data_IF_639833308482
#
_entry.id   IF_639833308482
#
_cell.length_a   1.000
_cell.length_b   1.000
_cell.length_c   1.000
_cell.angle_alpha   90.00
_cell.angle_beta   90.00
_cell.angle_gamma   90.00
#
_symmetry.space_group_name_H-M   'P 1'
#
loop_
_entity.id
_entity.type
_entity.pdbx_description
1 polymer ?
#
# COMPACT_ATOMS: atom_id res chain seq x y z
N UNK A 1 7.37 21.62 -3.49
CA UNK A 1 8.11 20.20 -2.65
C UNK A 1 9.04 20.70 -2.60
N UNK A 2 9.39 20.48 -1.08
CA UNK A 2 10.80 20.43 -0.74
C UNK A 2 10.92 19.11 0.23
N UNK A 3 12.26 18.83 0.25
CA UNK A 3 12.52 17.21 0.56
C UNK A 3 12.79 17.40 2.02
N UNK A 4 11.77 15.92 2.81
CA UNK A 4 12.03 15.57 4.43
C UNK A 4 13.64 15.65 4.46
N UNK A 5 14.25 15.29 4.22
CA UNK A 5 15.56 14.95 4.34
C UNK A 5 16.79 15.99 4.77
N UNK A 6 16.52 17.06 3.25
CA UNK A 6 17.68 18.05 2.90
C UNK A 6 17.42 19.23 2.67
N UNK A 7 15.86 19.74 2.66
CA UNK A 7 15.01 20.74 2.31
C UNK A 7 15.42 21.07 0.52
N UNK A 8 15.91 19.94 0.37
CA UNK A 8 16.01 20.54 -1.19
C UNK A 8 14.97 20.83 -2.16
N UNK A 9 14.61 21.42 -3.25
CA UNK A 9 13.27 21.13 -4.37
C UNK A 9 13.77 19.94 -4.93
N UNK A 10 12.42 19.16 -4.83
CA UNK A 10 11.91 17.99 -5.38
C UNK A 10 11.61 18.08 -6.71
N UNK A 11 12.03 17.23 -7.43
CA UNK A 11 12.08 17.53 -9.04
C UNK A 11 10.88 16.30 -9.41
N UNK A 12 10.20 16.49 -9.85
CA UNK A 12 9.19 15.61 -10.93
C UNK A 12 9.36 14.50 -11.85
N UNK A 13 9.77 13.38 -12.02
CA UNK A 13 9.77 12.38 -12.59
C UNK A 13 8.69 11.18 -13.01
N UNK A 14 8.72 11.50 -14.74
CA UNK A 14 7.04 10.65 -15.37
C UNK A 14 7.62 9.18 -15.12
N UNK A 15 6.88 8.31 -14.61
CA UNK A 15 7.24 7.16 -14.80
C UNK A 15 6.77 6.31 -15.96
N UNK A 16 5.18 6.30 -15.63
CA UNK A 16 4.11 5.79 -17.12
C UNK A 16 3.10 6.41 -17.15
N UNK A 17 2.41 6.36 -18.01
CA UNK A 17 0.68 7.37 -18.79
C UNK A 17 0.83 8.26 -17.72
N UNK A 18 -0.34 8.72 -16.98
CA UNK A 18 -0.22 9.50 -15.35
C UNK A 18 0.23 9.38 -14.48
N UNK A 19 1.15 8.44 -14.28
CA UNK A 19 1.92 8.19 -13.17
C UNK A 19 3.15 9.26 -13.19
N UNK A 20 3.60 9.83 -11.98
CA UNK A 20 5.20 10.29 -11.41
C UNK A 20 5.02 10.39 -10.14
N UNK A 21 6.83 10.84 -10.15
CA UNK A 21 7.21 10.64 -8.74
C UNK A 21 7.77 11.27 -8.30
N UNK A 22 8.36 12.27 -7.32
CA UNK A 22 9.18 13.24 -7.15
C UNK A 22 10.62 12.63 -6.52
N UNK A 23 11.78 13.30 -6.88
CA UNK A 23 13.24 12.82 -6.73
C UNK A 23 13.75 14.22 -6.46
N UNK A 24 14.85 13.68 -5.23
CA UNK A 24 15.46 14.58 -4.90
C UNK A 24 16.62 14.75 -5.40
N UNK A 25 17.59 15.67 -6.06
CA UNK A 25 18.59 16.08 -6.62
C UNK A 25 19.62 15.88 -5.98
N UNK A 26 19.35 16.04 -4.36
CA UNK A 26 20.99 16.38 -3.44
C UNK A 26 20.94 15.12 -2.82
N UNK A 27 20.17 14.08 -2.09
CA UNK A 27 19.87 13.41 -1.34
C UNK A 27 19.66 12.11 -2.10
N UNK A 28 18.85 11.82 -3.19
CA UNK A 28 18.17 10.75 -3.91
C UNK A 28 17.19 10.34 -3.73
N UNK A 29 16.69 10.92 -2.40
CA UNK A 29 15.23 10.72 -1.51
C UNK A 29 14.00 11.00 -2.57
N UNK A 30 13.18 9.23 -2.57
CA UNK A 30 11.65 9.38 -3.38
C UNK A 30 10.53 9.98 -2.48
N UNK A 31 9.58 10.53 -3.26
CA UNK A 31 8.53 10.86 -2.84
C UNK A 31 7.51 10.25 -3.45
N UNK A 32 6.72 9.27 -3.21
CA UNK A 32 5.60 8.45 -4.56
C UNK A 32 4.53 7.92 -4.02
N UNK A 33 3.54 7.96 -4.48
CA UNK A 33 2.18 6.65 -3.89
C UNK A 33 2.66 5.57 -4.07
N UNK A 34 1.92 5.01 -2.77
CA UNK A 34 2.41 3.56 -2.27
C UNK A 34 2.08 2.70 -3.75
N UNK A 35 0.74 2.78 -4.23
CA UNK A 35 0.62 2.05 -6.06
C UNK A 35 1.78 2.37 -7.08
N UNK A 36 2.06 3.39 -7.23
CA UNK A 36 2.59 3.76 -7.99
C UNK A 36 4.46 3.06 -7.87
N UNK A 37 4.57 3.08 -6.71
CA UNK A 37 5.87 1.92 -6.35
C UNK A 37 5.90 0.74 -7.02
N UNK A 38 5.11 0.52 -7.27
CA UNK A 38 4.93 -1.48 -8.05
C UNK A 38 5.20 -0.99 -9.30
N UNK A 39 4.97 0.58 -9.85
CA UNK A 39 5.14 0.24 -11.33
C UNK A 39 6.52 0.71 -12.06
N UNK A 40 7.02 0.83 -10.86
CA UNK A 40 8.31 1.71 -11.23
C UNK A 40 9.51 0.68 -11.88
N UNK A 41 9.82 0.12 -12.92
CA UNK A 41 10.39 -0.77 -13.81
C UNK A 41 12.26 -0.76 -13.79
N UNK A 42 12.69 -1.31 -13.70
CA UNK A 42 14.39 -1.26 -13.82
C UNK A 42 14.66 -0.24 -15.06
N UNK A 43 14.23 -0.36 -15.58
CA UNK A 43 14.49 0.83 -17.12
C UNK A 43 14.38 2.66 -16.44
N UNK A 44 13.00 2.28 -15.10
CA UNK A 44 12.72 3.68 -14.50
C UNK A 44 13.91 4.18 -14.08
N UNK A 45 14.77 2.84 -13.05
CA UNK A 45 15.30 2.88 -11.92
C UNK A 45 16.80 3.23 -13.11
N UNK A 46 17.18 2.62 -14.16
CA UNK A 46 18.43 2.95 -14.81
C UNK A 46 18.68 4.50 -15.50
N UNK A 47 17.53 4.92 -15.57
CA UNK A 47 17.41 6.29 -16.20
C UNK A 47 17.69 7.55 -15.19
N UNK A 48 17.30 7.34 -13.94
CA UNK A 48 17.44 7.80 -12.51
C UNK A 48 19.23 7.21 -11.77
N UNK A 49 20.15 8.35 -12.38
CA UNK A 49 21.50 7.53 -12.14
C UNK A 49 21.20 7.79 -10.19
N UNK A 50 22.27 7.20 -9.74
CA UNK A 50 22.32 7.34 -7.90
C UNK A 50 23.11 8.28 -7.56
N UNK A 51 22.53 8.98 -6.48
CA UNK A 51 23.65 9.86 -6.41
C UNK A 51 24.07 9.59 -4.84
N UNK A 52 25.83 9.98 -5.12
CA UNK A 52 26.49 9.71 -4.17
C UNK A 52 26.51 11.08 -3.35
N UNK A 53 25.61 10.44 -1.30
CA UNK A 53 25.29 11.59 -1.15
C UNK A 53 26.69 11.72 0.17
N UNK A 54 26.47 13.53 0.41
CA UNK A 54 27.32 13.72 1.16
C UNK A 54 26.59 13.25 2.34
N UNK A 55 27.29 13.16 3.90
CA UNK A 55 26.23 12.64 5.43
C UNK A 55 26.36 14.66 5.89
N UNK A 56 26.79 15.95 5.74
CA UNK A 56 26.31 17.12 6.03
C UNK A 56 24.85 17.20 4.76
N UNK A 57 24.47 16.55 4.40
CA UNK A 57 23.60 17.49 3.41
C UNK A 57 22.50 16.88 3.75
N UNK A 58 22.26 15.62 4.64
CA UNK A 58 20.88 15.18 5.48
C UNK A 58 20.53 15.69 6.56
N UNK A 59 21.24 17.31 7.01
CA UNK A 59 20.80 18.01 8.47
C UNK A 59 19.51 19.05 8.22
N UNK A 60 19.10 19.26 6.31
CA UNK A 60 18.66 20.77 6.00
C UNK A 60 16.85 20.26 5.83
N UNK A 61 16.74 18.55 6.29
CA UNK A 61 15.35 18.22 6.46
C UNK A 61 15.00 18.09 7.77
N UNK A 62 13.48 18.56 7.76
CA UNK A 62 12.46 18.65 8.75
C UNK A 62 11.71 17.51 9.06
N UNK A 63 11.79 16.17 8.13
CA UNK A 63 11.17 14.78 8.11
C UNK A 63 9.02 15.11 8.10
N UNK A 64 9.08 16.41 7.64
CA UNK A 64 7.91 16.50 7.08
C UNK A 64 7.50 16.38 5.64
N UNK A 65 6.13 16.02 5.84
CA UNK A 65 5.68 15.80 4.15
C UNK A 65 5.52 16.98 3.68
N UNK A 66 6.09 16.56 2.06
CA UNK A 66 6.04 17.54 0.65
C UNK A 66 4.72 18.08 0.52
N UNK A 67 3.43 17.45 0.94
CA UNK A 67 2.40 18.22 0.45
C UNK A 67 1.83 18.59 1.49
N UNK A 68 1.77 18.09 2.87
CA UNK A 68 0.19 18.74 3.87
C UNK A 68 1.40 19.15 5.05
N UNK A 69 2.81 19.00 5.25
CA UNK A 69 3.24 19.42 6.08
C UNK A 69 3.48 18.92 7.38
N UNK A 70 2.74 17.50 7.63
CA UNK A 70 2.69 16.72 8.16
C UNK A 70 3.96 15.71 8.62
N UNK A 71 4.54 15.63 10.29
CA UNK A 71 5.65 14.80 10.13
C UNK A 71 5.52 13.52 9.67
N UNK A 72 6.35 12.97 8.90
CA UNK A 72 6.34 11.39 8.32
C UNK A 72 6.72 10.57 9.52
N UNK A 73 5.92 9.90 9.39
CA UNK A 73 6.53 7.79 10.73
C UNK A 73 7.26 6.87 9.31
N UNK A 74 8.04 6.41 10.02
CA UNK A 74 8.52 5.24 9.50
C UNK A 74 6.99 4.23 9.62
N UNK A 75 7.09 3.18 7.86
CA UNK A 75 6.20 2.48 8.02
C UNK A 75 6.72 1.00 8.39
N UNK A 76 5.83 0.26 9.10
CA UNK A 76 6.31 -1.17 8.79
C UNK A 76 5.17 -1.79 8.24
N UNK A 77 5.38 -2.72 7.61
CA UNK A 77 4.09 -3.67 6.80
C UNK A 77 4.85 -5.09 6.09
N UNK A 78 4.36 -5.66 5.60
CA UNK A 78 4.95 -6.92 4.71
C UNK A 78 5.35 -6.22 3.47
N UNK A 79 5.09 -5.00 3.12
CA UNK A 79 5.32 -4.22 1.93
C UNK A 79 7.15 -4.03 2.03
N UNK A 80 7.41 -3.67 2.96
CA UNK A 80 8.73 -3.05 3.22
C UNK A 80 9.50 -3.96 3.73
N UNK A 81 10.39 -4.54 3.72
CA UNK A 81 12.01 -5.00 4.25
C UNK A 81 11.78 -4.80 5.79
N UNK A 82 12.13 -5.10 6.79
CA UNK A 82 12.25 -4.47 8.37
C UNK A 82 13.64 -3.42 8.56
N UNK A 83 14.77 -4.27 7.65
CA UNK A 83 16.07 -3.55 7.78
C UNK A 83 15.77 -2.18 6.88
N UNK A 84 14.64 -1.80 6.18
CA UNK A 84 14.34 -0.75 5.07
C UNK A 84 13.75 0.22 6.14
N UNK A 85 14.53 1.54 5.75
CA UNK A 85 13.45 2.58 6.62
C UNK A 85 12.52 3.77 5.20
N UNK A 86 11.50 3.17 5.28
CA UNK A 86 10.49 3.76 4.60
C UNK A 86 9.58 4.84 5.57
N UNK A 87 9.41 6.21 4.99
CA UNK A 87 8.57 6.92 5.75
C UNK A 87 7.17 6.94 4.96
N UNK A 88 5.88 7.13 5.76
CA UNK A 88 4.85 7.23 5.17
C UNK A 88 4.00 8.41 5.79
N UNK A 89 3.10 9.36 4.91
CA UNK A 89 2.58 10.13 5.29
C UNK A 89 0.81 9.75 5.99
N UNK A 90 0.52 9.95 7.00
CA UNK A 90 -0.69 9.25 7.58
C UNK A 90 -1.56 9.81 7.20
N UNK A 91 -1.60 11.22 6.59
CA UNK A 91 -2.40 11.91 5.99
C UNK A 91 -3.00 11.39 4.03
N UNK A 92 -1.62 11.91 3.66
CA UNK A 92 -1.79 11.82 2.03
C UNK A 92 -1.82 10.20 1.81
N UNK A 93 -1.07 9.47 2.75
CA UNK A 93 -0.91 7.75 2.17
C UNK A 93 0.61 8.02 1.43
N UNK A 94 0.69 8.46 0.46
CA UNK A 94 2.37 8.48 0.19
C UNK A 94 3.73 8.07 1.18
N UNK A 95 4.71 7.83 0.13
CA UNK A 95 5.76 7.20 0.52
C UNK A 95 6.92 7.43 0.55
N UNK A 96 7.49 7.64 1.77
CA UNK A 96 9.49 8.87 1.29
C UNK A 96 10.17 7.23 1.57
N UNK A 97 10.73 7.40 0.57
CA UNK A 97 11.93 6.54 0.49
C UNK A 97 13.53 7.37 0.26
N UNK A 98 14.26 7.37 1.57
CA UNK A 98 15.18 7.86 1.57
C UNK A 98 16.22 8.04 0.88
N UNK A 99 17.05 8.89 0.60
CA UNK A 99 18.20 8.46 -0.40
C UNK A 99 18.20 7.98 -1.24
N UNK A 100 18.55 6.95 -1.88
CA UNK A 100 18.62 5.40 -3.00
C UNK A 100 17.71 4.37 -2.72
N UNK A 101 17.13 4.86 -1.19
CA UNK A 101 16.82 3.06 -1.12
C UNK A 101 15.41 2.58 -1.77
N UNK A 102 15.11 3.42 -2.64
CA UNK A 102 14.02 2.91 -3.79
C UNK A 102 14.99 1.57 -4.27
N UNK A 103 16.07 1.43 -4.65
CA UNK A 103 16.93 0.53 -5.70
C UNK A 103 16.56 -0.70 -5.08
N UNK A 104 17.18 -1.11 -3.33
CA UNK A 104 17.04 -1.69 -2.49
C UNK A 104 15.87 -2.30 -2.59
N UNK A 105 14.77 -1.22 -2.43
CA UNK A 105 13.13 -1.54 -2.63
C UNK A 105 12.77 -2.54 -3.10
N UNK A 106 12.97 -1.99 -4.77
CA UNK A 106 12.78 -2.93 -6.03
C UNK A 106 13.18 -4.30 -6.08
N UNK A 107 14.60 -4.19 -5.54
CA UNK A 107 15.29 -5.27 -5.38
C UNK A 107 15.11 -6.40 -4.74
N UNK A 108 14.59 -5.77 -3.43
CA UNK A 108 13.98 -6.80 -2.28
C UNK A 108 12.73 -7.29 -2.54
N UNK A 109 11.70 -6.37 -3.38
CA UNK A 109 10.22 -6.62 -3.79
C UNK A 109 11.00 -7.97 -4.89
N UNK A 110 11.34 -8.01 -5.90
CA UNK A 110 11.95 -8.72 -6.77
C UNK A 110 12.27 -9.93 -5.94
N UNK A 111 12.98 -10.33 -5.51
CA UNK A 111 13.22 -11.54 -4.56
C UNK A 111 11.94 -12.29 -3.74
N UNK A 112 11.35 -11.11 -2.87
CA UNK A 112 10.28 -12.08 -2.35
C UNK A 112 9.05 -12.62 -3.47
N UNK A 113 8.60 -11.61 -4.76
CA UNK A 113 8.05 -12.30 -5.72
C UNK A 113 8.71 -13.37 -6.33
N UNK A 114 9.96 -13.38 -6.31
CA UNK A 114 10.45 -14.89 -7.44
C UNK A 114 10.36 -15.63 -6.09
N UNK A 115 10.71 -15.78 -4.80
CA UNK A 115 10.53 -16.67 -3.89
C UNK A 115 9.04 -17.16 -3.94
N UNK A 116 7.75 -16.11 -3.82
CA UNK A 116 6.58 -17.21 -3.80
C UNK A 116 6.51 -17.87 -4.87
N UNK A 117 7.13 -16.98 -6.52
CA UNK A 117 6.70 -17.88 -7.20
C UNK A 117 7.28 -19.31 -7.58
N UNK A 118 8.23 -19.33 -7.20
CA UNK A 118 9.90 -20.51 -7.32
C UNK A 118 8.63 -21.63 -6.09
N UNK A 119 8.55 -20.89 -5.00
CA UNK A 119 7.92 -22.44 -4.05
C UNK A 119 6.30 -22.45 -4.58
N UNK A 120 6.01 -21.90 -5.26
CA UNK A 120 4.49 -22.31 -5.20
C UNK A 120 3.43 -22.02 -4.16
N UNK A 121 3.98 -21.21 -3.61
CA UNK A 121 3.30 -20.31 -2.56
C UNK A 121 2.07 -19.50 -3.03
N UNK A 122 1.20 -20.23 -4.33
CA UNK A 122 -0.14 -19.16 -4.23
C UNK A 122 -1.01 -19.75 -2.73
N UNK A 123 -0.83 -18.05 -2.01
CA UNK A 123 -1.59 -18.28 -0.32
C UNK A 123 -2.40 -19.17 -0.20
N UNK A 124 -2.23 -19.52 0.99
CA UNK A 124 -3.39 -20.79 1.35
C UNK A 124 -4.83 -20.39 0.57
N UNK A 125 -5.15 -21.16 -0.04
CA UNK A 125 -6.27 -21.25 -0.72
C UNK A 125 -6.99 -21.98 0.07
N UNK A 126 -6.72 -23.07 0.71
CA UNK A 126 -7.42 -24.14 1.63
C UNK A 126 -7.94 -23.18 2.90
N UNK A 127 -7.26 -21.98 3.37
CA UNK A 127 -7.45 -21.10 4.65
C UNK A 127 -8.68 -20.47 4.15
N UNK A 128 -9.02 -20.47 2.58
CA UNK A 128 -10.12 -19.62 2.55
C UNK A 128 -11.32 -20.40 2.35
N UNK A 129 -11.23 -21.36 2.33
CA UNK A 129 -12.57 -22.32 1.63
C UNK A 129 -13.27 -22.39 3.02
N UNK A 130 -13.08 -22.40 3.98
CA UNK A 130 -13.89 -22.55 5.43
C UNK A 130 -14.67 -21.11 5.55
N UNK A 131 -13.78 -20.14 5.57
CA UNK A 131 -14.77 -18.87 5.63
C UNK A 131 -15.54 -18.68 4.13
N UNK A 132 -15.47 -19.11 3.10
CA UNK A 132 -15.93 -18.69 2.09
C UNK A 132 -17.51 -19.86 2.36
N UNK A 133 -17.12 -21.05 2.54
CA UNK A 133 -18.62 -21.91 2.34
C UNK A 133 -19.12 -21.72 3.97
N UNK A 134 -18.75 -20.70 5.05
CA UNK A 134 -19.94 -20.14 6.11
C UNK A 134 -20.49 -19.40 5.12
N UNK A 135 -19.74 -18.11 4.58
CA UNK A 135 -20.60 -17.23 3.97
C UNK A 135 -20.97 -17.57 2.87
N UNK A 136 -21.12 -18.76 2.17
CA UNK A 136 -22.19 -19.42 1.00
C UNK A 136 -23.81 -20.19 2.05
N UNK A 137 -22.85 -20.79 3.22
CA UNK A 137 -24.11 -21.28 3.84
C UNK A 137 -25.29 -20.20 4.72
N UNK A 138 -24.88 -18.96 4.98
CA UNK A 138 -25.32 -17.81 5.51
C UNK A 138 -26.03 -17.29 4.63
N UNK A 139 -26.25 -17.47 3.28
CA UNK A 139 -26.45 -16.60 2.17
C UNK A 139 -27.72 -17.38 1.53
N UNK A 140 -27.37 -18.97 1.70
CA UNK A 140 -28.03 -19.88 1.26
C UNK A 140 -29.67 -19.65 2.57
N UNK A 141 -29.10 -19.47 3.79
CA UNK A 141 -30.30 -19.20 4.73
C UNK A 141 -30.71 -18.72 4.81
N UNK A 142 -30.27 -17.16 4.62
CA UNK A 142 -31.10 -15.71 4.37
C UNK A 142 -32.34 -15.93 3.45
N UNK A 143 -31.66 -16.58 2.00
CA UNK A 143 -32.38 -16.56 0.66
C UNK A 143 -33.57 -17.63 0.64
N UNK A 144 -33.43 -18.81 1.40
CA UNK A 144 -35.06 -19.63 2.21
C UNK A 144 -35.72 -18.82 2.67
N UNK A 145 -35.24 -18.16 4.21
CA UNK A 145 -35.33 -17.34 5.13
C UNK A 145 -36.65 -16.34 4.15
N UNK A 146 -35.83 -16.01 3.49
CA UNK A 146 -36.56 -14.92 2.92
C UNK A 146 -37.81 -14.84 1.96
N UNK A 147 -37.89 -16.29 0.97
CA UNK A 147 -38.45 -16.41 -0.28
C UNK A 147 -39.63 -17.53 0.92
N UNK A 148 -39.39 -17.93 2.10
CA UNK A 148 -40.74 -18.81 2.90
C UNK A 148 -41.17 -17.63 3.23
N UNK A 149 -40.88 -16.41 3.83
CA UNK A 149 -41.32 -15.27 4.48
C UNK A 149 -42.66 -14.51 3.33
N UNK A 150 -42.01 -14.56 2.30
CA UNK A 150 -42.71 -14.21 0.63
C UNK A 150 -43.90 -14.81 0.57
N UNK A 151 -43.46 -16.37 0.48
CA UNK A 151 -44.70 -17.42 0.18
C UNK A 151 -45.53 -17.45 0.76
N UNK A 152 -45.13 -17.21 2.46
CA UNK A 152 -46.47 -17.72 3.54
C UNK A 152 -46.41 -16.41 4.57
N UNK A 153 -47.46 -15.22 4.20
CA UNK A 153 -47.35 -14.18 4.73
C UNK A 153 -48.48 -14.62 5.98
N UNK A 154 -48.46 -15.55 6.73
CA UNK A 154 -49.32 -16.19 7.95
C UNK A 154 -48.08 -16.44 8.31
N UNK A 155 -46.40 -16.22 8.06
CA UNK A 155 -45.10 -16.18 8.99
C UNK A 155 -45.03 -15.08 9.28
N UNK A 156 -45.29 -13.68 8.81
CA UNK A 156 -44.69 -12.53 8.90
C UNK A 156 -45.67 -12.14 10.23
N UNK A 157 -47.03 -12.45 10.20
CA UNK A 157 -47.92 -11.76 11.41
C UNK A 157 -47.46 -12.49 12.91
N UNK A 158 -47.22 -14.05 12.89
CA UNK A 158 -47.11 -14.59 14.02
C UNK A 158 -45.54 -14.34 14.14
N UNK A 159 -44.54 -14.04 13.22
CA UNK A 159 -43.51 -12.84 13.60
C UNK A 159 -43.34 -11.82 14.48
N UNK A 160 -44.33 -11.00 13.73
CA UNK A 160 -44.29 -9.81 14.29
C UNK A 160 -45.03 -10.00 15.53
N UNK A 161 -46.00 -10.91 16.05
CA UNK A 161 -46.60 -11.52 17.36
C UNK A 161 -45.71 -11.72 18.31
N UNK A 162 -44.44 -11.95 18.00
CA UNK A 162 -43.80 -12.89 18.79
C UNK A 162 -42.63 -11.78 18.81
N UNK A 163 -42.30 -10.72 18.24
CA UNK A 163 -41.51 -9.46 18.42
C UNK A 163 -42.44 -8.27 19.33
N UNK A 164 -43.46 -8.35 19.82
CA UNK A 164 -44.68 -7.74 20.64
C UNK A 164 -44.46 -6.36 19.52
N UNK A 165 -44.55 -6.43 18.73
CA UNK A 165 -45.01 -5.50 17.49
C UNK A 165 -46.54 -5.66 16.28
#
# INVERSE_FOLDING_TARGET
MRCPDCGSRLTELRISGPDFCYRCGRCGGFWIDSWTVNRITDKNLSSWRRISIDQMWLRGGKGLCPLDGIILKRYIGEGVPQQMEVLRCVRCGKWWFPRDSMYEYKQAAEAKVNYYRLWGLKGDMESLALPILGLIVLLMGLFTGVRLILEHPEILTRAMEALGR
#
